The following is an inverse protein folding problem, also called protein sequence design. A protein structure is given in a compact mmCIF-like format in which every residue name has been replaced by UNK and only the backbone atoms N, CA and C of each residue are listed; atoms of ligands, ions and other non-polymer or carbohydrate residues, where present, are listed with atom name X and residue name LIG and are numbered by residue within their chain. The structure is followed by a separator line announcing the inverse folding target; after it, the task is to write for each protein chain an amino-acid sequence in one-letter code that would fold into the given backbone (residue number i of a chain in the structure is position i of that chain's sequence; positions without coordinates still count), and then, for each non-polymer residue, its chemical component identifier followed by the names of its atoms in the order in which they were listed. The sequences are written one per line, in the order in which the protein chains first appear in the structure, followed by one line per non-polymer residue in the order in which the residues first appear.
data_IF_472303865639
#
_entry.id   IF_472303865639
#
_cell.length_a   1.000
_cell.length_b   1.000
_cell.length_c   1.000
_cell.angle_alpha   90.00
_cell.angle_beta   90.00
_cell.angle_gamma   90.00
#
_symmetry.space_group_name_H-M   'P 1'
#
loop_
_entity.id
_entity.type
_entity.pdbx_description
1 polymer ?
#
# COMPACT_ATOMS: atom_id res chain seq x y z
N UNK A 1 -7.34 18.87 26.27
CA UNK A 1 -7.23 18.94 25.02
C UNK A 1 -5.68 18.29 24.59
N UNK A 2 -5.77 16.51 24.38
CA UNK A 2 -5.39 15.97 24.68
C UNK A 2 -4.38 15.88 23.03
N UNK A 3 -3.35 16.09 23.37
CA UNK A 3 -2.67 16.10 21.83
C UNK A 3 -2.57 14.37 21.43
N UNK A 4 -3.29 14.44 19.86
CA UNK A 4 -3.63 13.19 19.29
C UNK A 4 -2.09 12.73 18.88
N UNK A 5 -1.49 11.64 19.33
CA UNK A 5 -0.27 11.20 19.22
C UNK A 5 -0.61 10.43 18.22
N UNK A 6 -0.22 11.20 16.69
CA UNK A 6 -0.46 10.58 15.04
C UNK A 6 0.41 9.04 15.32
N UNK A 7 -0.29 7.49 15.31
CA UNK A 7 0.57 6.44 15.32
C UNK A 7 1.83 7.13 14.33
N UNK A 8 3.14 6.68 14.67
CA UNK A 8 4.24 6.70 14.15
C UNK A 8 4.20 5.57 13.74
N UNK A 9 4.58 5.08 12.20
CA UNK A 9 5.05 3.48 12.06
C UNK A 9 6.09 3.86 11.48
N UNK A 10 7.70 3.48 12.07
CA UNK A 10 8.85 3.55 12.11
C UNK A 10 9.15 2.22 11.43
N UNK A 11 10.19 2.59 9.89
CA UNK A 11 10.19 1.15 9.05
C UNK A 11 10.66 2.03 8.02
N UNK A 12 10.90 0.92 6.96
CA UNK A 12 11.55 1.00 5.60
C UNK A 12 10.28 2.20 4.88
N UNK A 13 11.33 3.72 4.43
CA UNK A 13 10.36 4.36 3.45
C UNK A 13 10.49 4.28 1.96
N UNK A 14 9.62 4.15 1.11
CA UNK A 14 9.24 4.65 0.09
C UNK A 14 8.79 5.48 -0.50
N UNK A 15 9.22 5.69 -1.96
CA UNK A 15 8.30 6.91 -2.62
C UNK A 15 7.96 6.62 -3.89
N UNK A 16 6.57 6.22 -3.92
CA UNK A 16 5.22 5.76 -5.07
C UNK A 16 5.39 7.08 -5.67
N UNK A 17 5.52 6.79 -7.03
CA UNK A 17 4.78 8.15 -7.52
C UNK A 17 3.73 8.80 -7.40
N UNK A 18 2.80 7.98 -7.06
CA UNK A 18 1.32 8.24 -6.55
C UNK A 18 0.49 7.16 -5.85
N UNK A 19 -0.42 7.67 -4.56
CA UNK A 19 -0.81 7.22 -4.07
C UNK A 19 -2.30 7.08 -3.91
N UNK A 20 -3.39 6.55 -3.91
CA UNK A 20 -4.66 6.63 -3.97
C UNK A 20 -5.22 5.79 -2.79
N UNK A 21 -6.66 6.61 -2.48
CA UNK A 21 -7.80 5.81 -1.91
C UNK A 21 -8.92 5.40 -2.84
N UNK A 22 -9.65 3.95 -2.75
CA UNK A 22 -10.69 3.45 -3.42
C UNK A 22 -11.96 3.03 -2.51
N UNK A 23 -12.64 2.51 -3.57
CA UNK A 23 -13.83 1.74 -3.17
C UNK A 23 -13.73 -0.04 -3.19
N UNK A 24 -13.93 -0.49 -2.31
CA UNK A 24 -13.74 -2.12 -2.38
C UNK A 24 -14.82 -2.49 -3.61
N UNK A 25 -14.49 -3.48 -4.53
CA UNK A 25 -15.50 -3.88 -5.21
C UNK A 25 -15.88 -2.82 -6.55
N UNK A 26 -15.60 -1.60 -6.70
CA UNK A 26 -15.99 -0.64 -7.65
C UNK A 26 -14.68 -0.44 -8.53
N UNK A 27 -14.34 -1.29 -9.78
CA UNK A 27 -13.14 -0.80 -9.80
C UNK A 27 -13.02 0.38 -10.53
N UNK A 28 -11.68 1.07 -10.93
CA UNK A 28 -11.29 2.04 -11.10
C UNK A 28 -12.26 3.58 -10.54
N UNK A 29 -12.21 3.74 -9.18
CA UNK A 29 -13.03 4.41 -8.61
C UNK A 29 -11.71 4.98 -7.29
N UNK A 30 -11.02 5.97 -8.11
CA UNK A 30 -10.25 6.73 -7.32
C UNK A 30 -10.67 7.64 -6.41
N UNK A 31 -11.36 7.62 -5.49
CA UNK A 31 -12.00 8.85 -4.11
C UNK A 31 -10.94 9.75 -3.93
N UNK A 32 -9.65 9.49 -3.62
CA UNK A 32 -8.70 10.44 -3.79
C UNK A 32 -6.85 9.85 -4.42
N UNK A 33 -6.27 11.41 -4.62
CA UNK A 33 -5.00 11.04 -4.97
C UNK A 33 -3.92 11.64 -4.25
N UNK A 34 -2.85 11.33 -3.86
CA UNK A 34 -1.63 12.25 -3.67
C UNK A 34 -0.66 11.73 -4.67
N UNK A 35 0.22 12.86 -5.49
CA UNK A 35 1.04 12.69 -6.46
C UNK A 35 2.50 13.59 -6.11
N UNK A 36 2.22 14.66 -4.66
CA UNK A 36 2.90 15.48 -4.35
C UNK A 36 3.82 14.89 -3.41
N UNK A 37 3.23 14.39 -2.55
CA UNK A 37 3.71 14.20 -1.52
C UNK A 37 3.64 13.01 -1.30
N UNK A 38 3.79 11.69 -1.87
CA UNK A 38 3.19 10.46 -1.88
C UNK A 38 4.47 9.80 -1.08
N UNK A 39 3.93 8.85 -0.23
CA UNK A 39 4.56 8.26 0.87
C UNK A 39 3.88 6.92 1.11
N UNK A 40 4.79 5.82 1.39
CA UNK A 40 4.48 4.62 2.46
C UNK A 40 6.05 4.50 2.83
N UNK A 41 5.03 3.96 4.10
CA UNK A 41 6.22 3.25 5.18
C UNK A 41 6.07 1.70 5.82
N UNK A 42 6.79 1.11 5.41
CA UNK A 42 7.11 -0.51 5.77
C UNK A 42 7.06 -0.54 7.43
N UNK A 43 6.80 -0.46 8.44
CA UNK A 43 6.85 -1.19 10.07
C UNK A 43 7.30 -2.80 9.89
N UNK A 44 7.41 -2.57 11.34
CA UNK A 44 7.40 -4.55 11.80
C UNK A 44 5.68 -4.71 11.62
N UNK A 45 5.04 -4.52 12.13
CA UNK A 45 3.59 -4.84 12.05
C UNK A 45 2.48 -3.72 11.25
N UNK A 46 3.08 -2.89 10.92
CA UNK A 46 2.27 -1.84 10.20
C UNK A 46 2.82 -1.31 8.98
N UNK A 47 1.83 -0.91 8.01
CA UNK A 47 2.27 0.32 6.84
C UNK A 47 1.77 1.28 7.41
N UNK A 48 2.21 2.39 6.84
CA UNK A 48 1.72 3.94 6.70
C UNK A 48 1.56 4.41 5.00
N UNK A 49 0.43 4.86 4.48
CA UNK A 49 0.49 5.16 3.43
C UNK A 49 -0.08 6.89 3.32
N UNK A 50 0.25 7.40 2.82
CA UNK A 50 0.26 9.40 3.26
C UNK A 50 -0.95 9.59 1.63
N UNK A 51 -1.94 9.17 1.58
CA UNK A 51 -2.91 9.54 0.43
C UNK A 51 -3.30 11.06 1.02
N UNK A 52 -4.53 12.19 0.80
CA UNK A 52 -4.77 13.38 1.37
C UNK A 52 -3.74 13.26 2.88
N UNK A 53 -4.20 12.56 3.47
CA UNK A 53 -3.86 12.21 5.07
C UNK A 53 -3.08 11.07 5.55
N UNK A 54 -2.23 11.12 6.47
CA UNK A 54 -1.78 9.52 7.01
C UNK A 54 -2.54 8.72 7.44
N UNK A 55 -2.67 7.42 6.41
CA UNK A 55 -3.61 6.01 7.00
C UNK A 55 -2.80 4.89 7.16
N UNK A 56 -2.58 4.45 8.75
CA UNK A 56 -1.71 3.56 9.25
C UNK A 56 -2.91 2.06 8.89
N UNK A 57 -2.53 0.94 8.42
CA UNK A 57 -3.04 0.04 8.71
C UNK A 57 -1.95 -0.84 8.94
N UNK A 58 -2.61 -2.15 10.06
CA UNK A 58 -2.16 -3.20 11.05
C UNK A 58 -1.73 -4.11 9.96
N UNK A 59 -1.02 -4.81 9.87
CA UNK A 59 -0.91 -6.24 8.73
C UNK A 59 -2.28 -7.07 8.87
N UNK A 60 -2.60 -7.16 10.34
CA UNK A 60 -3.21 -8.15 10.85
C UNK A 60 -4.61 -7.90 10.16
N UNK A 61 -5.02 -6.24 9.88
CA UNK A 61 -6.15 -5.78 9.31
C UNK A 61 -6.19 -5.80 8.00
N UNK A 62 -5.33 -6.53 7.30
CA UNK A 62 -5.20 -6.37 5.65
C UNK A 62 -5.65 -7.78 5.31
N UNK A 63 -7.05 -7.72 4.74
CA UNK A 63 -7.68 -9.23 4.25
C UNK A 63 -6.65 -9.56 2.72
N UNK A 64 -6.08 -8.78 1.90
CA UNK A 64 -5.24 -9.02 0.55
C UNK A 64 -4.29 -7.84 0.37
N UNK A 65 -3.14 -8.56 -0.10
CA UNK A 65 -2.24 -7.43 -1.42
C UNK A 65 -2.62 -7.51 -2.59
N UNK A 66 -2.97 -6.75 -3.56
CA UNK A 66 -3.35 -7.06 -5.22
C UNK A 66 -2.18 -6.51 -5.38
N UNK A 67 -1.83 -6.49 -6.73
CA UNK A 67 -0.93 -5.44 -8.21
C UNK A 67 -1.76 -5.73 -8.84
N UNK A 68 -1.37 -4.26 -9.89
CA UNK A 68 -2.00 -4.10 -11.19
C UNK A 68 -1.19 -3.75 -11.87
N UNK A 69 -0.99 -3.97 -12.99
CA UNK A 69 0.06 -3.74 -14.05
C UNK A 69 -0.70 -3.08 -15.32
N UNK A 70 -0.25 -1.22 -15.19
CA UNK A 70 -0.93 -0.52 -16.73
C UNK A 70 0.36 -0.04 -16.87
N UNK A 71 0.41 1.24 -16.21
CA UNK A 71 1.82 2.57 -16.66
C UNK A 71 2.81 2.45 -15.81
N UNK A 72 3.05 1.30 -14.63
CA UNK A 72 3.62 0.74 -13.99
C UNK A 72 2.95 -0.40 -12.94
N UNK A 73 3.47 -0.13 -11.29
CA UNK A 73 3.37 -1.49 -10.92
C UNK A 73 2.53 -0.64 -9.35
N UNK A 74 1.19 -0.77 -9.28
CA UNK A 74 0.17 -0.37 -8.46
C UNK A 74 0.11 -1.66 -7.57
N UNK A 75 0.43 -1.03 -6.38
CA UNK A 75 0.09 -2.41 -5.13
C UNK A 75 -0.73 -1.80 -4.58
N UNK A 76 -1.98 -2.50 -4.11
CA UNK A 76 -3.12 -2.16 -3.51
C UNK A 76 -3.26 -3.41 -2.58
N UNK A 77 -3.29 -2.42 -1.19
CA UNK A 77 -4.02 -3.11 -0.43
C UNK A 77 -5.58 -2.45 0.24
N UNK A 78 -6.07 -4.09 0.52
CA UNK A 78 -7.63 -4.05 1.06
C UNK A 78 -8.08 -4.50 2.67
N UNK A 79 -7.93 -3.74 3.20
CA UNK A 79 -8.39 -3.69 4.93
C UNK A 79 -9.52 -4.57 4.55
N UNK A 80 -9.29 -5.98 6.00
CA UNK A 80 -10.67 -6.60 6.34
C UNK A 80 -12.15 -5.61 6.99
N UNK A 81 -11.88 -4.59 7.70
CA UNK A 81 -12.78 -3.69 7.98
C UNK A 81 -13.18 -2.96 6.93
N UNK A 82 -14.28 -2.78 6.62
CA UNK A 82 -14.40 -1.22 5.50
C UNK A 82 -14.66 -1.42 4.61
N UNK A 83 -14.85 -0.26 3.73
CA UNK A 83 -15.33 -0.56 2.06
C UNK A 83 -13.75 0.38 0.98
N UNK A 84 -13.11 0.61 1.99
CA UNK A 84 -12.11 1.77 1.55
C UNK A 84 -11.00 0.68 0.82
N UNK A 85 -10.01 1.16 0.20
CA UNK A 85 -9.21 0.63 -0.34
C UNK A 85 -7.60 1.52 -0.36
N UNK A 86 -6.00 1.10 -0.22
CA UNK A 86 -5.54 2.14 -0.92
C UNK A 86 -4.36 1.62 -1.79
N UNK A 87 -3.71 2.29 -2.54
CA UNK A 87 -2.59 1.89 -3.87
C UNK A 87 -1.75 3.09 -3.39
N UNK A 88 -0.32 2.39 -3.99
CA UNK A 88 1.15 2.82 -3.56
C UNK A 88 1.78 2.57 -5.82
N UNK A 89 1.66 3.23 -6.46
CA UNK A 89 2.24 3.36 -7.70
C UNK A 89 3.19 3.03 -7.70
N UNK A 90 4.13 2.38 -8.46
CA UNK A 90 5.45 2.67 -8.59
C UNK A 90 5.68 2.98 -10.22
N UNK A 91 6.86 2.99 -10.60
CA UNK A 91 7.47 2.80 -12.06
C UNK A 91 7.63 1.60 -12.04
N UNK A 92 7.51 1.10 -13.39
CA UNK A 92 7.53 -0.08 -14.46
C UNK A 92 9.03 -0.53 -13.92
N UNK A 93 9.21 -2.02 -13.67
CA UNK A 93 10.21 -2.28 -13.10
C UNK A 93 11.12 -1.86 -11.48
N UNK A 94 10.34 -0.83 -11.17
CA UNK A 94 11.07 -0.23 -9.84
C UNK A 94 11.52 -1.31 -8.74
N UNK A 95 12.23 -1.02 -8.19
CA UNK A 95 12.85 -2.45 -7.61
C UNK A 95 11.76 -1.95 -6.27
N UNK A 96 11.92 -1.12 -5.76
CA UNK A 96 10.94 -0.44 -4.44
C UNK A 96 9.58 -1.37 -4.27
N UNK A 97 8.93 -1.35 -5.77
CA UNK A 97 7.98 -2.42 -5.61
C UNK A 97 7.88 -3.91 -4.89
N UNK A 98 9.07 -4.72 -5.78
CA UNK A 98 9.51 -5.69 -5.15
C UNK A 98 9.89 -6.04 -3.51
N UNK A 99 10.82 -4.84 -3.20
CA UNK A 99 11.03 -4.55 -1.94
C UNK A 99 9.75 -4.46 -0.94
N UNK A 100 8.63 -3.85 -0.81
CA UNK A 100 7.29 -3.98 -0.64
C UNK A 100 6.57 -5.05 -0.24
N UNK A 101 6.79 -5.97 -1.44
CA UNK A 101 5.99 -7.01 -1.72
C UNK A 101 6.73 -8.19 -0.62
N UNK A 102 8.05 -8.45 -0.41
CA UNK A 102 9.09 -9.17 -0.25
C UNK A 102 8.55 -8.91 1.36
N UNK A 103 8.52 -7.66 1.84
CA UNK A 103 8.31 -6.82 3.16
C UNK A 103 7.02 -7.65 3.79
N UNK A 104 6.42 -7.27 2.93
CA UNK A 104 4.87 -7.92 3.30
C UNK A 104 4.62 -9.41 3.42
N UNK A 105 5.12 -9.97 2.33
CA UNK A 105 5.23 -11.79 2.81
C UNK A 105 6.12 -11.94 4.07
N UNK A 106 7.20 -11.27 4.21
CA UNK A 106 7.96 -11.65 4.95
C UNK A 106 6.88 -11.29 6.74
N UNK A 107 6.39 -10.59 6.84
CA UNK A 107 5.62 -10.21 7.70
C UNK A 107 3.37 -10.98 7.93
N UNK A 108 4.08 -11.99 7.19
CA UNK A 108 2.65 -13.13 7.29
C UNK A 108 1.59 -12.54 6.17
N UNK A 109 1.92 -11.06 5.56
CA UNK A 109 0.82 -10.44 4.86
C UNK A 109 0.09 -11.06 3.48
N UNK A 110 -1.29 -11.63 3.51
CA UNK A 110 -1.15 -12.15 2.52
C UNK A 110 -1.16 -11.43 0.86
N UNK A 111 -0.16 -11.96 0.33
CA UNK A 111 -0.69 -11.50 -1.25
C UNK A 111 -1.22 -12.69 -2.07
N UNK A 112 -2.11 -11.86 -3.00
CA UNK A 112 -2.79 -12.86 -4.06
C UNK A 112 -2.14 -12.90 -5.12
N UNK A 113 -2.56 -13.87 -5.98
CA UNK A 113 -1.83 -14.33 -7.37
C UNK A 113 -1.08 -13.40 -8.08
N UNK A 114 -1.97 -11.87 -7.83
CA UNK A 114 -1.09 -10.96 -8.91
C UNK A 114 -0.17 -10.49 -7.87
N UNK A 115 -0.14 -10.65 -7.13
CA UNK A 115 0.89 -9.76 -6.20
C UNK A 115 2.06 -10.93 -6.19
N UNK A 116 1.67 -12.13 -5.48
CA UNK A 116 2.93 -13.14 -5.97
C UNK A 116 3.59 -13.20 -7.64
N UNK A 117 2.55 -12.63 -8.64
CA UNK A 117 3.85 -12.74 -9.89
C UNK A 117 4.09 -11.64 -10.08
N UNK A 118 4.03 -10.42 -9.68
CA UNK A 118 5.13 -9.51 -9.21
C UNK A 118 5.88 -9.58 -9.16
N UNK A 119 5.99 -10.37 -7.98
CA UNK A 119 7.21 -10.17 -6.84
C UNK A 119 8.34 -11.85 -7.26
N UNK A 120 7.60 -12.53 -8.40
CA UNK A 120 8.05 -13.63 -9.42
C UNK A 120 8.48 -13.41 -10.21
N UNK A 121 8.24 -12.15 -10.99
CA UNK A 121 8.73 -11.70 -12.25
C UNK A 121 10.45 -11.09 -12.01
N UNK A 122 11.03 -11.55 -12.89
CA UNK A 122 13.01 -10.98 -13.16
C UNK A 122 12.53 -9.78 -13.40
#
# INVERSE_FOLDING_TARGET
MSASQKPIVVGERFTPLATFSGLKRVPFLAVSRNSLMASLVIGQDALAIRVIRLHVLRFEDIEAVSCGQRLGVSIQFSPKRGIRTFSANFRSKDPAAKTVLRRLAAAGVLLDASAQAVLQAE
#
